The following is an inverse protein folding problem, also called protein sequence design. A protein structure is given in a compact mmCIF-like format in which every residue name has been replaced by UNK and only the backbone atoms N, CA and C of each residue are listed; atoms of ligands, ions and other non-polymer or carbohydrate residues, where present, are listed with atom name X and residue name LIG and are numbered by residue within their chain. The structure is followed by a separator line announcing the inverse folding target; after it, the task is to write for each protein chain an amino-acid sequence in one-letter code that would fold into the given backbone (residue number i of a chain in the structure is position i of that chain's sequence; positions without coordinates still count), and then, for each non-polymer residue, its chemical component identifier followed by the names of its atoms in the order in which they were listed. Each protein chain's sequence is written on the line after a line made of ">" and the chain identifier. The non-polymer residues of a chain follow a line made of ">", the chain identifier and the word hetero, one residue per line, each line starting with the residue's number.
data_IF_318649908055
#
_entry.id   IF_318649908055
#
_cell.length_a   1.000
_cell.length_b   1.000
_cell.length_c   1.000
_cell.angle_alpha   90.00
_cell.angle_beta   90.00
_cell.angle_gamma   90.00
#
_symmetry.space_group_name_H-M   'P 1'
#
loop_
_entity.id
_entity.type
_entity.pdbx_description
1 polymer ?
#
# COMPACT_ATOMS: atom_id res chain seq x y z
N UNK A 1 -8.08 8.10 5.79
CA UNK A 1 -8.72 7.07 7.34
C UNK A 1 -7.70 6.02 7.80
N UNK A 2 -7.15 4.86 7.08
CA UNK A 2 -6.71 4.06 7.82
C UNK A 2 -5.05 4.40 8.63
N UNK A 3 -4.33 5.48 7.89
CA UNK A 3 -3.20 6.55 8.84
C UNK A 3 -3.94 6.74 10.17
N UNK A 4 -4.65 7.41 9.99
CA UNK A 4 -4.86 8.03 11.20
C UNK A 4 -5.38 6.82 12.64
N UNK A 5 -5.75 6.00 11.82
CA UNK A 5 -6.35 4.91 12.75
C UNK A 5 -5.21 4.37 13.07
N UNK A 6 -4.04 3.89 12.50
CA UNK A 6 -3.13 2.81 12.98
C UNK A 6 -2.04 4.54 13.85
N UNK A 7 -1.86 5.55 13.51
CA UNK A 7 -1.50 6.33 14.15
C UNK A 7 -2.17 6.82 15.53
N UNK A 8 -3.51 6.71 15.76
CA UNK A 8 -4.15 6.72 17.47
C UNK A 8 -3.72 5.41 18.03
N UNK A 9 -4.14 4.22 17.51
CA UNK A 9 -4.13 3.29 18.09
C UNK A 9 -2.74 2.59 18.64
N UNK A 10 -1.67 3.45 17.31
CA UNK A 10 -0.04 2.88 18.16
C UNK A 10 -0.03 4.10 19.29
N UNK A 11 -0.19 5.50 19.29
CA UNK A 11 -0.02 6.44 20.48
C UNK A 11 -0.48 5.93 21.83
N UNK A 12 -2.00 5.44 21.38
CA UNK A 12 -2.62 4.71 22.19
C UNK A 12 -2.12 3.79 22.97
N UNK A 13 -1.50 2.77 22.19
CA UNK A 13 -0.92 1.63 23.01
C UNK A 13 0.58 2.09 23.64
N UNK A 14 1.14 2.64 23.14
CA UNK A 14 2.28 3.45 23.74
C UNK A 14 1.81 3.81 25.31
N UNK A 15 1.12 4.97 25.11
CA UNK A 15 0.42 5.63 26.56
C UNK A 15 -0.21 4.39 27.37
N UNK A 16 -0.43 3.43 26.78
CA UNK A 16 -1.19 2.46 27.91
C UNK A 16 0.52 1.41 28.10
N UNK A 17 0.98 1.27 27.68
CA UNK A 17 2.43 0.67 27.68
C UNK A 17 3.43 1.34 29.17
N UNK A 18 3.89 2.81 28.66
CA UNK A 18 4.76 3.47 29.24
C UNK A 18 4.26 4.33 29.80
N UNK A 19 2.74 4.74 29.89
CA UNK A 19 2.45 6.00 30.60
C UNK A 19 1.51 5.54 31.74
N UNK A 20 1.47 4.29 31.77
CA UNK A 20 0.18 3.35 32.69
C UNK A 20 0.85 2.38 32.64
N UNK A 21 1.97 1.96 32.52
CA UNK A 21 2.58 0.53 33.19
C UNK A 21 1.78 -0.39 32.51
N UNK A 22 0.86 -0.54 31.94
CA UNK A 22 -0.13 -1.75 31.98
C UNK A 22 1.62 -2.81 30.85
N UNK A 23 1.87 -3.88 31.42
CA UNK A 23 2.60 -4.48 30.37
C UNK A 23 4.21 -4.59 30.19
N UNK A 24 4.54 -3.00 31.15
CA UNK A 24 6.00 -2.78 31.21
C UNK A 24 7.14 -3.51 31.93
N UNK A 25 6.29 -4.43 33.34
CA UNK A 25 7.59 -5.45 33.48
C UNK A 25 7.50 -6.42 32.73
N UNK A 26 6.84 -6.78 31.61
CA UNK A 26 6.99 -7.97 30.52
C UNK A 26 7.97 -7.48 29.70
N UNK A 27 7.95 -6.81 29.36
CA UNK A 27 9.13 -5.46 28.29
C UNK A 27 10.29 -5.03 29.11
N UNK A 28 10.79 -5.50 30.43
CA UNK A 28 11.62 -5.14 30.78
C UNK A 28 11.75 -3.41 30.60
N UNK A 29 10.89 -2.78 31.33
CA UNK A 29 10.99 -1.71 31.23
C UNK A 29 11.18 -1.13 33.00
N UNK A 30 12.25 -1.12 33.78
CA UNK A 30 11.98 -0.13 34.41
C UNK A 30 11.45 0.56 35.38
N UNK A 31 11.37 2.09 34.62
CA UNK A 31 10.68 3.09 34.40
C UNK A 31 9.89 3.72 33.61
N UNK A 32 8.49 3.72 34.14
CA UNK A 32 7.27 3.84 33.55
C UNK A 32 7.63 6.04 33.62
N UNK A 33 8.25 6.64 31.93
CA UNK A 33 8.12 8.06 32.21
C UNK A 33 7.67 8.59 31.32
N UNK A 34 7.18 10.16 31.14
CA UNK A 34 6.34 10.92 30.54
C UNK A 34 6.97 10.60 28.96
N UNK A 35 6.07 10.29 27.83
CA UNK A 35 6.94 10.50 26.40
C UNK A 35 6.74 12.01 26.38
N UNK A 36 8.16 11.77 25.27
CA UNK A 36 8.79 13.02 24.81
C UNK A 36 7.82 13.44 24.21
N UNK A 37 8.04 14.59 23.84
CA UNK A 37 7.14 15.64 22.80
C UNK A 37 7.64 15.23 21.70
N UNK A 38 8.85 14.97 21.33
CA UNK A 38 9.23 14.37 20.14
C UNK A 38 8.71 12.98 19.53
N UNK A 39 8.46 12.29 20.65
CA UNK A 39 8.24 10.76 19.78
C UNK A 39 7.14 11.25 18.63
N UNK A 40 5.85 11.56 18.96
CA UNK A 40 4.50 11.41 17.85
C UNK A 40 4.97 12.34 17.08
N UNK A 41 5.81 13.10 17.07
CA UNK A 41 6.27 13.87 15.76
C UNK A 41 6.60 12.81 14.96
N UNK A 42 8.17 12.12 15.54
CA UNK A 42 8.89 10.74 15.29
C UNK A 42 7.45 10.32 13.76
N UNK A 43 6.79 9.31 15.26
CA UNK A 43 6.21 8.47 14.47
C UNK A 43 5.08 8.77 13.57
N UNK A 44 4.12 9.76 14.17
CA UNK A 44 3.92 10.68 12.78
C UNK A 44 4.24 10.01 11.40
N UNK A 45 5.52 11.21 11.54
CA UNK A 45 5.97 11.41 10.31
C UNK A 45 6.73 10.06 9.69
N UNK A 46 7.71 8.97 11.05
CA UNK A 46 7.96 8.03 10.13
C UNK A 46 6.62 6.88 9.84
N UNK A 47 5.92 6.74 10.47
CA UNK A 47 4.33 5.78 10.14
C UNK A 47 3.78 6.61 8.42
N UNK A 48 4.02 7.56 8.38
CA UNK A 48 3.10 8.04 6.75
C UNK A 48 4.12 7.89 6.34
N UNK A 49 5.39 8.23 6.00
CA UNK A 49 6.04 7.55 4.82
C UNK A 49 6.31 5.75 4.77
N UNK A 50 6.28 5.34 5.66
CA UNK A 50 6.07 3.91 5.83
C UNK A 50 4.63 3.23 4.97
N UNK A 51 3.63 3.83 5.20
CA UNK A 51 2.50 3.45 5.09
C UNK A 51 2.21 3.80 3.34
N UNK A 52 2.58 5.18 3.31
CA UNK A 52 2.69 5.42 1.64
C UNK A 52 2.37 4.54 0.66
N UNK A 53 3.41 4.18 0.68
CA UNK A 53 4.39 3.36 0.10
C UNK A 53 3.80 1.64 -0.57
N UNK A 54 2.86 1.60 0.70
CA UNK A 54 2.42 -0.12 0.44
C UNK A 54 1.01 0.06 0.09
N UNK A 55 0.15 1.40 0.68
CA UNK A 55 -1.14 2.07 0.01
C UNK A 55 -1.57 1.83 -1.17
N UNK A 56 -0.49 3.09 -2.15
CA UNK A 56 -0.13 2.95 -3.64
C UNK A 56 0.19 1.57 -4.25
N UNK A 57 0.79 0.98 -3.55
CA UNK A 57 1.07 -0.63 -4.24
C UNK A 57 -0.30 -1.57 -3.99
N UNK A 58 -1.08 -1.71 -3.40
CA UNK A 58 -1.93 -2.71 -3.08
C UNK A 58 -3.17 -1.88 -3.90
N UNK A 59 -3.21 -0.38 -3.94
CA UNK A 59 -4.68 0.22 -4.10
C UNK A 59 -4.46 0.14 -5.65
N UNK A 60 -3.43 0.19 -6.53
CA UNK A 60 -3.06 0.10 -7.46
C UNK A 60 -3.13 -0.86 -8.73
N UNK A 61 -2.36 -2.14 -7.73
CA UNK A 61 -3.08 -3.34 -8.28
C UNK A 61 -4.56 -3.75 -8.33
N UNK A 62 -5.23 -3.57 -7.44
CA UNK A 62 -7.10 -3.31 -7.51
C UNK A 62 -6.90 -2.40 -8.67
N UNK A 63 -6.76 -1.69 -8.90
CA UNK A 63 -7.24 -0.89 -9.82
C UNK A 63 -7.01 -0.80 -11.54
N UNK A 64 -5.54 -1.75 -11.36
CA UNK A 64 -5.22 -2.38 -12.28
C UNK A 64 -6.42 -3.75 -12.92
N UNK A 65 -6.37 -4.31 -11.81
CA UNK A 65 -7.71 -5.46 -12.35
C UNK A 65 -8.58 -5.14 -12.76
N UNK A 66 -9.53 -3.77 -11.85
CA UNK A 66 -11.01 -3.23 -12.17
C UNK A 66 -10.46 -2.82 -14.03
N UNK A 67 -9.58 -1.94 -14.14
CA UNK A 67 -9.58 -1.26 -15.60
C UNK A 67 -9.46 -2.05 -16.36
N UNK A 68 -8.74 -3.36 -16.21
CA UNK A 68 -8.14 -4.63 -17.24
C UNK A 68 -9.93 -5.38 -17.14
N UNK A 69 -11.44 -5.12 -16.69
CA UNK A 69 -13.10 -5.67 -17.01
C UNK A 69 -12.93 -6.32 -16.05
N UNK A 70 -12.58 -6.54 -14.67
CA UNK A 70 -12.81 -7.64 -13.39
C UNK A 70 -14.25 -6.37 -12.90
N UNK A 71 -14.84 -7.19 -12.32
CA UNK A 71 -16.23 -6.22 -11.67
C UNK A 71 -15.55 -6.17 -10.06
N UNK A 72 -15.86 -4.76 -9.53
CA UNK A 72 -15.28 -4.24 -8.23
C UNK A 72 -15.08 -5.15 -7.44
N UNK A 73 -15.77 -6.21 -7.18
CA UNK A 73 -15.37 -7.27 -6.07
C UNK A 73 -14.30 -8.10 -5.84
N UNK A 74 -14.38 -8.40 -7.41
CA UNK A 74 -13.09 -9.43 -8.35
C UNK A 74 -12.05 -8.96 -8.16
N UNK A 75 -11.69 -7.30 -8.61
CA UNK A 75 -10.96 -6.67 -8.63
C UNK A 75 -10.30 -6.50 -7.23
N UNK A 76 -10.96 -6.50 -6.26
CA UNK A 76 -10.54 -6.13 -4.89
C UNK A 76 -9.27 -7.15 -4.35
N UNK A 77 -10.48 -8.54 -5.03
CA UNK A 77 -9.75 -10.26 -4.40
C UNK A 77 -8.68 -10.70 -5.06
N UNK A 78 -8.79 -10.09 -6.63
CA UNK A 78 -7.60 -10.76 -7.27
C UNK A 78 -6.43 -9.77 -7.31
N UNK A 79 -6.70 -8.75 -7.05
CA UNK A 79 -5.39 -7.75 -6.12
C UNK A 79 -4.46 -7.81 -5.09
N UNK A 80 -5.71 -8.42 -4.27
CA UNK A 80 -5.65 -8.64 -3.19
C UNK A 80 -4.99 -9.71 -2.84
N UNK A 81 -4.96 -10.46 -3.44
CA UNK A 81 -4.68 -12.11 -3.43
C UNK A 81 -2.44 -12.09 -3.90
N UNK A 82 -2.43 -11.02 -4.84
CA UNK A 82 -1.24 -11.46 -5.16
C UNK A 82 -0.28 -10.14 -4.49
N UNK A 83 -0.83 -9.38 -3.91
CA UNK A 83 -0.40 -8.34 -3.48
C UNK A 83 -0.19 -8.40 -1.57
N UNK A 84 -0.96 -9.28 -1.23
CA UNK A 84 -0.46 -9.19 0.37
C UNK A 84 0.35 -10.24 0.61
N UNK A 85 0.74 -11.27 -0.09
CA UNK A 85 1.92 -11.99 0.16
C UNK A 85 3.30 -10.81 0.15
N UNK A 86 3.25 -9.95 -0.33
CA UNK A 86 4.50 -8.96 -0.68
C UNK A 86 4.66 -8.44 0.32
N UNK A 87 3.19 -7.61 1.54
CA UNK A 87 2.69 -6.61 2.38
C UNK A 87 3.18 -7.45 3.31
N UNK A 88 2.82 -8.70 3.61
CA UNK A 88 2.79 -9.44 5.24
C UNK A 88 4.46 -9.87 4.96
N UNK A 89 4.79 -10.06 4.08
CA UNK A 89 6.68 -10.57 4.21
C UNK A 89 7.32 -8.81 4.36
N UNK A 90 6.86 -7.73 4.12
CA UNK A 90 7.91 -6.05 4.35
C UNK A 90 7.28 -5.71 5.65
N UNK A 91 5.63 -6.23 6.48
CA UNK A 91 5.36 -5.90 7.38
C UNK A 91 5.98 -7.24 8.31
N UNK A 92 6.42 -7.97 8.34
CA UNK A 92 7.32 -8.68 9.01
C UNK A 92 8.48 -8.67 9.63
N UNK A 93 9.21 -7.81 8.56
CA UNK A 93 10.71 -7.81 8.63
C UNK A 93 10.43 -6.51 9.62
N UNK A 94 9.76 -5.50 8.71
CA UNK A 94 9.75 -4.42 9.51
C UNK A 94 9.47 -4.24 11.21
N UNK A 95 8.34 -5.33 11.40
CA UNK A 95 8.02 -5.34 13.07
C UNK A 95 9.19 -5.69 13.60
N UNK A 96 10.25 -6.78 12.99
CA UNK A 96 11.39 -7.54 13.34
C UNK A 96 12.48 -6.08 13.66
N UNK A 97 12.43 -6.00 13.05
CA UNK A 97 13.28 -4.37 13.21
C UNK A 97 13.21 -3.62 14.18
N UNK A 98 11.92 -3.16 14.26
CA UNK A 98 11.95 -2.40 15.54
C UNK A 98 11.38 -2.95 16.89
N UNK A 99 11.25 -3.85 16.75
CA UNK A 99 11.05 -4.81 17.96
C UNK A 99 12.41 -5.22 18.32
N UNK A 100 13.47 -5.11 17.49
CA UNK A 100 15.00 -5.22 18.17
C UNK A 100 14.79 -4.05 19.36
N UNK A 101 14.72 -2.76 18.74
CA UNK A 101 14.61 -1.71 19.51
C UNK A 101 14.64 -1.80 21.13
N UNK A 102 13.68 -2.63 21.00
CA UNK A 102 12.97 -3.21 22.58
C UNK A 102 13.81 -3.37 23.48
N UNK A 103 15.32 -3.94 22.96
CA UNK A 103 16.38 -4.76 23.83
C UNK A 103 17.35 -3.32 24.32
N UNK A 104 16.97 -2.25 23.46
CA UNK A 104 18.10 -1.17 24.12
C UNK A 104 18.16 -0.79 25.52
N UNK A 105 19.05 -0.59 26.07
CA UNK A 105 19.14 -0.04 27.43
C UNK A 105 18.42 1.45 27.08
N UNK A 106 18.61 2.47 26.26
CA UNK A 106 17.77 3.68 26.24
C UNK A 106 16.06 3.67 26.11
N UNK A 107 15.88 4.31 27.33
CA UNK A 107 14.15 3.82 27.37
C UNK A 107 13.55 4.86 26.12
N UNK A 108 14.36 6.13 25.60
CA UNK A 108 13.71 6.97 24.58
C UNK A 108 13.73 5.56 23.41
N UNK A 109 15.14 4.91 22.87
CA UNK A 109 14.74 3.85 21.62
C UNK A 109 13.54 3.03 21.78
N UNK A 110 13.84 2.77 23.23
CA UNK A 110 12.61 1.41 23.59
C UNK A 110 11.07 1.92 23.24
N UNK A 111 10.95 2.88 23.77
CA UNK A 111 9.48 3.61 23.44
C UNK A 111 9.14 3.65 21.88
N UNK A 112 10.12 4.23 20.99
CA UNK A 112 10.40 4.61 19.47
C UNK A 112 10.21 3.00 19.06
N UNK A 113 11.22 2.23 19.26
CA UNK A 113 10.88 0.90 18.51
C UNK A 113 9.41 -0.06 18.58
N UNK A 114 9.08 0.37 19.99
CA UNK A 114 7.67 -0.70 20.41
C UNK A 114 6.67 0.43 19.61
N UNK A 115 6.51 1.80 20.01
CA UNK A 115 5.76 2.56 18.91
C UNK A 115 5.54 2.36 17.66
N UNK A 116 6.96 2.52 16.50
CA UNK A 116 6.89 1.92 15.51
C UNK A 116 6.67 0.48 14.94
N UNK A 117 6.78 -0.99 15.68
CA UNK A 117 6.22 -2.01 15.75
C UNK A 117 4.69 -2.01 15.97
N UNK A 118 4.69 -1.40 17.29
CA UNK A 118 3.10 -1.60 17.12
C UNK A 118 2.32 -0.36 15.83
N UNK A 119 2.81 0.34 15.28
CA UNK A 119 1.87 1.29 14.05
C UNK A 119 2.06 0.26 13.01
N UNK A 120 3.24 -0.28 12.39
CA UNK A 120 3.45 -1.24 11.46
C UNK A 120 2.35 -2.00 11.45
N UNK A 121 2.38 -2.70 12.74
CA UNK A 121 1.29 -3.85 12.91
C UNK A 121 0.04 -4.07 13.00
N UNK A 122 -0.39 -2.65 13.45
CA UNK A 122 -1.66 -2.27 13.17
C UNK A 122 -2.00 -1.46 11.56
N UNK A 123 -1.47 -1.31 11.06
CA UNK A 123 -1.22 -0.05 9.84
C UNK A 123 -1.85 -1.57 8.93
N UNK A 124 -0.72 -2.75 9.18
CA UNK A 124 -0.22 -4.05 8.33
C UNK A 124 -1.48 -4.94 8.08
N UNK A 125 -1.84 -5.18 9.36
CA UNK A 125 -3.07 -6.08 9.45
C UNK A 125 -4.20 -5.64 9.46
N UNK A 126 -4.21 -4.62 10.48
CA UNK A 126 -5.93 -3.87 10.86
C UNK A 126 -6.24 -3.18 9.39
N UNK A 127 -5.47 -2.24 8.70
CA UNK A 127 -5.49 -0.96 8.04
C UNK A 127 -5.30 -1.76 6.20
N UNK A 128 -4.73 -2.59 6.34
CA UNK A 128 -4.45 -2.80 5.12
C UNK A 128 -5.03 -4.02 4.41
N UNK A 129 -4.98 -5.01 5.83
CA UNK A 129 -5.74 -6.26 5.37
C UNK A 129 -6.96 -6.43 5.15
N UNK A 130 -7.56 -5.57 6.74
CA UNK A 130 -9.33 -5.62 7.05
C UNK A 130 -10.14 -4.43 6.78
N UNK A 131 -9.27 -2.87 6.29
CA UNK A 131 -10.18 -2.08 6.21
C UNK A 131 -10.03 -1.34 5.36
N UNK A 132 -9.09 -1.40 4.22
CA UNK A 132 -8.77 -1.21 3.17
C UNK A 132 -9.96 -2.13 1.57
N UNK A 133 -9.55 -3.65 1.70
CA UNK A 133 -10.77 -3.72 1.20
C UNK A 133 -11.85 -3.84 1.64
N UNK A 134 -12.66 -4.13 2.28
CA UNK A 134 -13.46 -4.14 2.94
C UNK A 134 -14.15 -2.97 2.56
N UNK A 135 -13.84 -1.36 2.70
CA UNK A 135 -14.23 -0.11 2.48
C UNK A 135 -14.20 -0.21 0.64
N UNK A 136 -13.40 -1.02 0.34
CA UNK A 136 -13.47 -0.74 -1.55
C UNK A 136 -14.62 -1.57 -2.21
N UNK A 137 -14.43 -3.12 -0.85
CA UNK A 137 -15.84 -3.77 -1.62
C UNK A 137 -17.00 -2.93 -1.36
N UNK A 138 -17.15 -2.49 0.10
CA UNK A 138 -18.73 -1.81 0.12
C UNK A 138 -18.60 -0.18 -0.97
N UNK A 139 -17.78 0.28 -1.08
CA UNK A 139 -18.35 1.53 -2.28
C UNK A 139 -18.60 1.10 -3.17
N UNK A 140 -18.00 -0.24 -3.45
CA UNK A 140 -18.29 -1.24 -5.09
C UNK A 140 -17.66 -0.08 -6.13
N UNK A 141 -18.71 0.57 -7.14
CA UNK A 141 -18.74 1.15 -8.14
C UNK A 141 -18.49 2.57 -7.95
N UNK A 142 -18.38 2.93 -6.80
CA UNK A 142 -17.99 4.06 -6.50
C UNK A 142 -16.58 4.88 -6.08
N UNK A 143 -16.46 3.43 -5.19
CA UNK A 143 -14.43 4.11 -5.45
C UNK A 143 -13.75 3.62 -6.35
N UNK A 144 -14.20 3.47 -7.95
CA UNK A 144 -13.51 4.21 -9.06
C UNK A 144 -13.89 5.06 -9.68
N UNK A 145 -15.06 5.90 -8.96
CA UNK A 145 -15.43 6.98 -10.33
C UNK A 145 -14.38 8.01 -9.56
N UNK A 146 -13.87 8.26 -11.13
CA UNK A 146 -13.10 9.46 -11.83
C UNK A 146 -13.84 10.70 -12.28
N UNK A 147 -13.79 11.97 -11.49
CA UNK A 147 -14.40 12.88 -12.13
C UNK A 147 -14.04 13.39 -13.56
N UNK A 148 -14.81 13.46 -14.83
CA UNK A 148 -14.05 13.64 -15.90
C UNK A 148 -12.93 15.29 -16.48
N UNK A 149 -13.31 15.92 -15.44
CA UNK A 149 -12.11 16.96 -15.35
C UNK A 149 -10.84 16.63 -15.02
N UNK A 150 -10.29 15.67 -14.02
CA UNK A 150 -9.35 14.74 -13.99
C UNK A 150 -8.61 14.53 -14.40
N UNK A 151 -9.82 12.88 -14.92
CA UNK A 151 -9.46 12.61 -15.76
C UNK A 151 -8.45 13.04 -17.62
N UNK A 152 -9.18 14.17 -17.62
CA UNK A 152 -8.70 14.68 -18.96
C UNK A 152 -7.18 15.74 -18.25
N UNK A 153 -6.96 15.86 -16.92
CA UNK A 153 -5.68 16.82 -16.89
C UNK A 153 -4.74 15.39 -16.40
N UNK A 154 -4.93 14.17 -16.50
CA UNK A 154 -4.42 12.88 -16.27
C UNK A 154 -3.85 12.29 -17.34
N UNK A 155 -2.10 12.33 -17.46
CA UNK A 155 -1.41 11.90 -18.69
C UNK A 155 -2.08 10.26 -18.43
N UNK A 156 -2.63 9.67 -19.46
CA UNK A 156 -2.62 8.03 -20.03
C UNK A 156 -0.87 7.70 -19.92
N UNK A 157 -0.71 6.85 -19.08
CA UNK A 157 0.34 6.40 -18.52
C UNK A 157 -0.09 5.34 -19.03
N UNK A 158 0.10 4.73 -20.36
CA UNK A 158 0.09 3.51 -20.77
C UNK A 158 1.26 2.51 -20.28
N UNK A 159 1.40 1.57 -18.87
CA UNK A 159 2.62 1.01 -18.23
C UNK A 159 2.98 -0.37 -19.11
N UNK A 160 1.64 -1.06 -19.87
CA UNK A 160 2.13 -1.68 -20.70
C UNK A 160 1.53 -1.36 -22.18
N UNK A 161 2.74 -1.06 -23.05
CA UNK A 161 2.83 -0.88 -24.13
C UNK A 161 1.78 -1.49 -25.56
N UNK A 162 0.57 -1.61 -24.81
CA UNK A 162 -0.12 -2.18 -25.79
C UNK A 162 -0.60 -1.62 -27.34
N UNK A 163 0.17 0.04 -27.25
CA UNK A 163 -0.10 0.89 -28.37
C UNK A 163 0.99 0.04 -29.36
N UNK A 164 2.31 -0.90 -29.12
CA UNK A 164 2.96 -1.22 -29.79
C UNK A 164 2.67 -2.22 -30.38
N UNK A 165 1.21 -3.18 -29.42
CA UNK A 165 1.39 -4.54 -29.68
C UNK A 165 0.29 -4.83 -30.84
N UNK A 166 -0.34 -4.00 -31.22
CA UNK A 166 -1.61 -3.49 -32.51
C UNK A 166 -0.45 -4.15 -33.92
N UNK A 167 -0.54 -4.82 -34.76
CA UNK A 167 -0.07 -4.85 -35.74
C UNK A 167 -0.47 -3.92 -36.68
N UNK A 168 0.60 -3.44 -37.42
CA UNK A 168 -0.07 -2.95 -38.15
C UNK A 168 -0.53 -3.45 -39.28
N UNK A 169 -1.55 -3.04 -39.74
CA UNK A 169 -1.79 -3.62 -41.26
C UNK A 169 -0.79 -3.94 -42.32
N UNK A 170 -0.95 -4.73 -42.37
CA UNK A 170 0.30 -5.35 -43.39
C UNK A 170 0.23 -4.49 -44.90
N UNK A 171 0.85 -3.68 -45.52
CA UNK A 171 0.16 -2.88 -46.84
C UNK A 171 -0.21 -4.01 -47.61
N UNK A 172 -1.26 -3.80 -48.12
CA UNK A 172 -2.20 -4.85 -49.14
C UNK A 172 -0.95 -4.92 -49.93
N UNK A 173 -0.62 -6.22 -50.37
CA UNK A 173 0.22 -6.48 -51.61
C UNK A 173 -0.31 -6.37 -52.95
N UNK A 174 -0.20 -5.21 -53.38
CA UNK A 174 -0.30 -4.39 -55.02
C UNK A 174 -0.53 -5.12 -55.53
N UNK A 175 -2.23 -5.90 -56.35
CA UNK A 175 -2.20 -7.50 -57.20
C UNK A 175 -1.79 -6.95 -58.51
N UNK A 176 -0.75 -5.72 -58.77
CA UNK A 176 -1.14 -5.52 -60.28
C UNK A 176 0.38 -5.38 -60.13
N UNK A 177 0.75 -6.52 -60.70
CA UNK A 177 2.61 -6.60 -61.28
C UNK A 177 2.90 -7.56 -62.01
N UNK A 178 1.99 -8.43 -62.38
CA UNK A 178 1.83 -9.95 -63.39
C UNK A 178 1.17 -9.67 -64.42
N UNK A 179 0.84 -9.25 -65.30
CA UNK A 179 0.40 -8.80 -66.73
C UNK A 179 1.03 -8.06 -67.52
N UNK A 180 2.46 -8.46 -67.75
CA UNK A 180 2.54 -7.66 -69.22
C UNK A 180 3.38 -9.40 -70.16
N UNK A 181 2.58 -9.71 -70.99
CA UNK A 181 2.99 -10.76 -71.81
C UNK A 181 3.61 -10.33 -73.08
N UNK A 182 4.81 -11.75 -73.32
CA UNK A 182 5.47 -11.08 -73.99
C UNK A 182 5.18 -10.71 -76.28
N UNK A 183 4.91 -10.23 -76.43
CA UNK A 183 4.35 -10.21 -78.02
C UNK A 183 5.49 -9.83 -78.95
N UNK A 184 6.01 -10.16 -79.99
CA UNK A 184 6.84 -10.47 -81.11
C UNK A 184 7.70 -9.52 -81.38
#
# INVERSE_FOLDING_TARGET
>A
LGFLLSVLASLGAVVVVFQQGHGAELLGVEQTGPIMSLMPIFLVGIVFGLAMDYEVFLVSRMREAHVHGESPAQAVTSGFRHSARVVVAAALIMIAVFAGFIGESDSMIKMIGFGLASAVLLDAFVVRMAIVPAVLALLGDKAWWLPKWLDRALPRVDVEGEALSRPEPEPAADPVRDLEPART
#
